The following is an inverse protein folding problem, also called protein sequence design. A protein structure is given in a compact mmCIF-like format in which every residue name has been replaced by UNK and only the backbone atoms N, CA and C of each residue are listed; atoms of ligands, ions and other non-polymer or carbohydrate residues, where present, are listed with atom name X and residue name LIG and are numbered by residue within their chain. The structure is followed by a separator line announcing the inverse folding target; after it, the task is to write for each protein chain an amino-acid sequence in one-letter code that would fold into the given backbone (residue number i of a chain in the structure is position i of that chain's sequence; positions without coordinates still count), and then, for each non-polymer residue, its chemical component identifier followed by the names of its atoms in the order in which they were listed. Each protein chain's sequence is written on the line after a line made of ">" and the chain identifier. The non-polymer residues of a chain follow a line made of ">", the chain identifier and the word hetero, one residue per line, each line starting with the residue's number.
data_IF_063931712737
#
_entry.id   IF_063931712737
#
_cell.length_a   1.000
_cell.length_b   1.000
_cell.length_c   1.000
_cell.angle_alpha   90.00
_cell.angle_beta   90.00
_cell.angle_gamma   90.00
#
_symmetry.space_group_name_H-M   'P 1'
#
loop_
_entity.id
_entity.type
_entity.pdbx_description
1 polymer ?
#
# COMPACT_ATOMS: atom_id res chain seq x y z
N UNK A 1 -73.20 -20.69 51.65
CA UNK A 1 -71.97 -20.44 52.31
C UNK A 1 -71.06 -21.50 52.01
N UNK A 2 -69.92 -20.95 51.61
CA UNK A 2 -68.34 -21.48 52.65
C UNK A 2 -68.23 -22.41 52.63
N UNK A 3 -67.24 -23.05 52.06
CA UNK A 3 -65.75 -23.22 52.70
C UNK A 3 -65.02 -24.14 51.34
N UNK A 4 -64.03 -23.76 51.36
CA UNK A 4 -63.02 -23.99 50.42
C UNK A 4 -61.82 -24.80 50.19
N UNK A 5 -60.69 -25.03 49.30
CA UNK A 5 -59.61 -25.44 49.20
C UNK A 5 -59.36 -27.17 49.34
N UNK A 6 -58.45 -27.83 48.38
CA UNK A 6 -57.21 -27.94 48.68
C UNK A 6 -56.46 -29.12 47.77
N UNK A 7 -55.13 -28.55 46.82
CA UNK A 7 -54.39 -29.40 46.30
C UNK A 7 -53.92 -30.41 45.84
N UNK A 8 -53.87 -31.03 44.93
CA UNK A 8 -52.13 -31.52 44.27
C UNK A 8 -51.90 -31.60 42.83
N UNK A 9 -51.22 -31.26 42.30
CA UNK A 9 -50.36 -31.74 41.44
C UNK A 9 -48.90 -32.44 41.53
N UNK A 10 -49.15 -33.73 40.62
CA UNK A 10 -48.55 -34.70 40.81
C UNK A 10 -46.80 -33.82 40.49
N UNK A 11 -45.73 -33.99 41.07
CA UNK A 11 -44.91 -35.65 40.97
C UNK A 11 -43.44 -35.26 40.63
N UNK A 12 -43.30 -35.21 41.71
CA UNK A 12 -41.04 -34.65 41.44
C UNK A 12 -40.16 -35.91 41.20
N UNK A 13 -39.38 -35.77 40.92
CA UNK A 13 -38.20 -36.44 40.81
C UNK A 13 -37.84 -37.38 39.38
N UNK A 14 -36.64 -36.84 39.21
CA UNK A 14 -35.83 -37.63 38.12
C UNK A 14 -34.15 -36.25 38.29
N UNK A 15 -33.67 -36.97 39.58
CA UNK A 15 -32.23 -37.49 39.84
C UNK A 15 -31.08 -36.84 39.66
N UNK A 16 -30.83 -35.64 40.09
CA UNK A 16 -29.03 -35.62 40.68
C UNK A 16 -28.13 -36.45 40.44
N UNK A 17 -27.48 -36.04 39.33
CA UNK A 17 -26.31 -36.74 39.45
C UNK A 17 -25.12 -35.95 39.63
N UNK A 18 -24.63 -35.63 40.54
CA UNK A 18 -23.84 -34.50 40.75
C UNK A 18 -22.12 -35.25 41.17
N UNK A 19 -21.01 -34.39 40.64
CA UNK A 19 -19.82 -34.33 41.78
C UNK A 19 -18.86 -33.54 40.71
N UNK A 20 -18.63 -32.16 40.97
CA UNK A 20 -17.65 -31.55 41.99
C UNK A 20 -16.25 -31.12 41.28
N UNK A 21 -15.91 -30.10 41.42
CA UNK A 21 -14.77 -28.90 41.36
C UNK A 21 -14.15 -28.92 40.27
N UNK A 22 -13.84 -27.91 39.40
CA UNK A 22 -12.68 -27.16 40.37
C UNK A 22 -11.87 -26.07 39.21
N UNK A 23 -12.04 -24.87 39.32
CA UNK A 23 -11.32 -24.29 38.94
C UNK A 23 -10.49 -23.28 37.78
N UNK A 24 -10.69 -22.45 37.67
CA UNK A 24 -10.21 -21.53 36.36
C UNK A 24 -10.64 -21.25 34.81
N UNK A 25 -11.06 -20.07 34.03
CA UNK A 25 -10.78 -19.03 34.59
C UNK A 25 -11.88 -18.10 33.84
N UNK A 26 -11.53 -16.97 33.91
CA UNK A 26 -11.72 -15.62 33.54
C UNK A 26 -12.30 -15.71 32.03
N UNK A 27 -13.43 -15.55 31.41
CA UNK A 27 -13.36 -15.25 29.86
C UNK A 27 -12.67 -13.84 29.84
N UNK A 28 -11.21 -13.93 29.45
CA UNK A 28 -10.54 -12.82 29.31
C UNK A 28 -10.95 -12.35 27.63
N UNK A 29 -12.38 -11.49 27.25
CA UNK A 29 -12.74 -10.86 26.34
C UNK A 29 -11.29 -9.85 26.01
N UNK A 30 -10.09 -9.64 25.48
CA UNK A 30 -9.70 -8.26 25.12
C UNK A 30 -10.31 -7.58 24.44
N UNK A 31 -10.54 -6.24 25.36
CA UNK A 31 -11.62 -5.60 24.36
C UNK A 31 -10.11 -5.10 22.72
N UNK A 32 -11.20 -5.81 21.88
CA UNK A 32 -10.70 -4.82 20.50
C UNK A 32 -10.76 -3.37 20.80
N UNK A 33 -9.83 -2.78 21.25
CA UNK A 33 -9.91 -0.83 20.85
C UNK A 33 -9.79 -1.72 19.50
N UNK A 34 -10.59 -0.52 18.87
CA UNK A 34 -10.07 0.03 17.26
C UNK A 34 -9.37 0.82 17.57
N UNK A 35 -8.12 0.25 17.75
CA UNK A 35 -6.43 0.82 17.42
C UNK A 35 -6.66 1.38 16.37
N UNK A 36 -6.37 2.78 16.20
CA UNK A 36 -6.54 3.29 14.47
C UNK A 36 -4.54 3.23 14.70
N UNK A 37 -4.65 2.33 13.18
CA UNK A 37 -3.09 1.74 13.13
C UNK A 37 -2.34 3.59 12.45
N UNK A 38 -1.16 3.33 12.93
CA UNK A 38 -0.27 4.52 12.92
C UNK A 38 0.05 4.47 11.40
N UNK A 39 0.18 5.54 10.96
CA UNK A 39 0.52 5.23 8.84
C UNK A 39 1.88 5.19 9.39
N UNK A 40 1.96 3.66 9.05
CA UNK A 40 4.23 3.48 8.99
C UNK A 40 4.26 1.71 9.01
N UNK A 41 3.11 1.02 9.40
CA UNK A 41 2.87 -0.30 9.98
C UNK A 41 2.51 -1.11 8.90
N UNK A 42 3.45 -1.37 7.81
CA UNK A 42 3.64 -2.59 6.83
C UNK A 42 2.45 -3.75 7.55
N UNK A 43 1.57 -4.58 6.77
CA UNK A 43 1.04 -5.48 7.43
C UNK A 43 1.87 -6.64 7.47
N UNK A 44 1.27 -7.60 8.47
CA UNK A 44 2.12 -8.53 9.59
C UNK A 44 2.94 -9.21 8.34
N UNK A 45 4.18 -10.09 8.24
CA UNK A 45 4.77 -10.79 7.56
C UNK A 45 4.56 -11.97 6.75
N UNK A 46 2.90 -12.33 7.28
CA UNK A 46 2.24 -13.24 6.34
C UNK A 46 1.63 -13.06 5.06
N UNK A 47 2.10 -11.50 4.57
CA UNK A 47 2.22 -11.67 3.27
C UNK A 47 3.44 -11.05 2.35
N UNK A 48 4.30 -10.78 2.88
CA UNK A 48 5.72 -11.39 2.24
C UNK A 48 5.58 -12.45 1.54
N UNK A 49 4.66 -12.48 0.30
CA UNK A 49 5.21 -13.54 -0.66
C UNK A 49 6.79 -13.63 -1.55
N UNK A 50 7.25 -14.51 -0.98
CA UNK A 50 8.69 -14.59 -1.13
C UNK A 50 8.63 -14.94 -2.72
N UNK A 51 9.02 -13.87 -3.39
CA UNK A 51 9.31 -13.77 -4.76
C UNK A 51 10.18 -15.13 -5.41
N UNK A 52 10.08 -15.48 -6.27
CA UNK A 52 11.07 -16.33 -6.62
C UNK A 52 12.35 -15.86 -7.28
N UNK A 53 13.33 -16.66 -6.48
CA UNK A 53 14.64 -16.17 -5.69
C UNK A 53 15.89 -15.63 -7.33
N UNK A 54 14.77 -16.30 -8.86
CA UNK A 54 15.56 -16.07 -10.10
C UNK A 54 14.48 -14.74 -10.69
N UNK A 55 13.78 -14.12 -9.86
CA UNK A 55 13.19 -12.48 -10.68
C UNK A 55 14.12 -11.88 -10.99
N UNK A 56 15.34 -11.86 -10.21
CA UNK A 56 16.11 -10.61 -10.90
C UNK A 56 16.58 -10.84 -11.94
N UNK A 57 16.83 -12.17 -12.53
CA UNK A 57 17.38 -12.52 -13.97
C UNK A 57 16.59 -12.58 -15.03
N UNK A 58 14.90 -12.11 -14.53
CA UNK A 58 14.14 -11.90 -15.70
C UNK A 58 13.58 -10.93 -16.24
N UNK A 59 14.64 -9.82 -15.84
CA UNK A 59 14.93 -7.97 -16.33
C UNK A 59 16.32 -7.61 -16.34
N UNK A 60 16.18 -6.75 -17.42
CA UNK A 60 17.71 -6.62 -18.28
C UNK A 60 18.33 -5.41 -17.23
N UNK A 61 17.79 -5.29 -15.91
CA UNK A 61 18.66 -4.39 -15.04
C UNK A 61 17.77 -4.43 -13.57
N UNK A 62 18.76 -3.98 -12.78
CA UNK A 62 17.82 -3.51 -11.12
C UNK A 62 16.76 -2.65 -11.31
N UNK A 63 17.11 -1.37 -12.30
CA UNK A 63 16.15 -0.44 -12.47
C UNK A 63 15.13 -1.02 -12.91
N UNK A 64 14.50 -1.86 -13.94
CA UNK A 64 13.86 -2.60 -14.59
C UNK A 64 13.10 -3.42 -13.49
N UNK A 65 13.89 -4.27 -12.83
CA UNK A 65 13.41 -5.10 -12.10
C UNK A 65 12.18 -4.28 -11.04
N UNK A 66 12.84 -3.07 -10.35
CA UNK A 66 12.37 -2.41 -9.23
C UNK A 66 11.03 -1.98 -9.95
N UNK A 67 10.80 -1.19 -11.43
CA UNK A 67 9.94 -0.84 -12.24
C UNK A 67 8.69 -1.22 -11.95
N UNK A 68 9.09 -2.76 -12.15
CA UNK A 68 7.87 -3.68 -12.83
C UNK A 68 7.29 -4.24 -11.28
N UNK A 69 8.06 -4.86 -10.28
CA UNK A 69 8.44 -5.61 -9.24
C UNK A 69 7.82 -5.03 -7.63
N UNK A 70 8.85 -3.59 -7.44
CA UNK A 70 8.84 -3.18 -6.18
C UNK A 70 9.74 -3.40 -5.63
N UNK A 71 11.03 -4.49 -6.47
CA UNK A 71 11.90 -5.28 -5.53
C UNK A 71 13.30 -4.90 -5.75
N UNK A 72 14.39 -4.68 -5.47
CA UNK A 72 15.91 -4.55 -5.47
C UNK A 72 16.36 -6.08 -6.36
N UNK A 73 17.49 -5.89 -6.61
CA UNK A 73 18.36 -7.01 -6.82
C UNK A 73 18.68 -7.94 -6.00
N UNK A 74 18.34 -7.13 -4.72
CA UNK A 74 19.25 -8.19 -3.10
C UNK A 74 17.59 -8.88 -3.19
N UNK A 75 16.39 -9.08 -4.18
CA UNK A 75 15.25 -9.54 -3.55
C UNK A 75 14.30 -9.00 -2.90
N UNK A 76 14.70 -7.71 -2.32
CA UNK A 76 14.30 -7.16 -0.88
C UNK A 76 13.20 -6.22 -1.34
N UNK A 77 11.79 -5.99 -0.80
CA UNK A 77 10.75 -5.57 -1.12
C UNK A 77 11.30 -3.51 -0.83
N UNK A 78 11.38 -2.90 -2.12
CA UNK A 78 11.51 -1.86 -1.56
C UNK A 78 10.51 -0.81 -0.58
N UNK A 79 10.46 -0.62 0.53
CA UNK A 79 9.60 0.39 1.16
C UNK A 79 9.01 1.42 1.08
N UNK A 80 7.62 1.56 0.90
CA UNK A 80 7.07 2.76 0.46
C UNK A 80 5.81 3.11 1.85
N UNK A 81 5.80 4.41 1.59
CA UNK A 81 4.36 4.82 2.28
C UNK A 81 3.47 5.78 1.54
N UNK A 82 2.22 6.25 1.83
CA UNK A 82 1.11 6.97 0.85
C UNK A 82 0.77 6.01 0.30
N UNK A 83 0.42 6.09 -1.11
CA UNK A 83 -0.33 5.29 -2.31
C UNK A 83 -1.55 4.93 -2.25
N UNK A 84 -1.85 4.49 -2.99
CA UNK A 84 -3.71 3.55 -2.50
C UNK A 84 -3.22 2.55 -2.30
N UNK A 85 -4.70 2.39 -1.42
CA UNK A 85 -4.44 1.03 -0.16
C UNK A 85 -4.10 -0.49 -0.93
N UNK A 86 -4.59 -0.80 -2.10
CA UNK A 86 -4.67 -1.95 -2.75
C UNK A 86 -3.18 -2.20 -3.00
N UNK A 87 -2.21 -1.07 -3.35
CA UNK A 87 -0.48 -1.39 -2.86
C UNK A 87 -0.25 -2.46 -2.07
N UNK A 88 -0.91 -2.19 -0.65
CA UNK A 88 -0.25 -2.91 -0.09
C UNK A 88 -1.06 -3.87 0.67
N UNK A 89 -2.26 -4.11 -0.06
CA UNK A 89 -2.69 -5.46 -0.08
C UNK A 89 -2.61 -6.56 -1.49
N UNK A 90 -2.65 -6.13 -1.93
CA UNK A 90 -2.08 -6.90 -3.54
C UNK A 90 -0.82 -6.91 -3.90
N UNK A 91 0.23 -5.89 -3.62
CA UNK A 91 1.16 -5.10 -4.01
C UNK A 91 1.34 -4.77 -5.48
N UNK A 92 2.43 -3.88 -5.92
CA UNK A 92 2.61 -3.13 -6.89
C UNK A 92 3.35 -2.55 -6.97
N UNK A 93 4.03 -1.66 -8.22
CA UNK A 93 5.05 -1.37 -7.99
C UNK A 93 4.67 0.40 -9.23
N UNK A 94 5.97 0.93 -9.77
CA UNK A 94 5.94 2.03 -10.80
C UNK A 94 4.56 1.83 -12.01
N UNK A 95 5.15 0.05 -12.41
CA UNK A 95 4.34 0.39 -13.84
C UNK A 95 2.30 0.10 -13.43
N UNK A 96 2.32 -0.04 -12.14
CA UNK A 96 0.38 -0.47 -11.54
C UNK A 96 0.29 0.66 -12.09
N UNK A 97 0.27 2.57 -12.12
CA UNK A 97 0.06 3.33 -12.24
C UNK A 97 0.51 3.77 -13.38
N UNK A 98 1.71 4.24 -13.64
CA UNK A 98 2.36 5.04 -14.89
C UNK A 98 2.22 3.72 -16.22
N UNK A 99 1.83 2.21 -16.08
CA UNK A 99 1.95 1.10 -17.36
C UNK A 99 3.27 0.79 -17.86
N UNK A 100 3.43 0.01 -18.46
CA UNK A 100 4.52 -0.18 -19.59
C UNK A 100 5.54 0.12 -20.09
N UNK A 101 4.71 1.24 -20.71
CA UNK A 101 5.27 2.54 -21.38
C UNK A 101 5.91 4.07 -21.00
N UNK A 102 5.25 3.74 -19.26
CA UNK A 102 5.62 5.09 -18.47
C UNK A 102 4.43 5.88 -18.74
N UNK A 103 3.15 6.15 -19.84
CA UNK A 103 2.36 7.30 -19.74
C UNK A 103 1.59 7.69 -18.85
N UNK A 104 1.27 6.05 -17.91
CA UNK A 104 0.45 6.92 -16.99
C UNK A 104 -1.39 6.98 -17.57
N UNK A 105 -1.99 8.13 -17.43
CA UNK A 105 -3.30 8.30 -17.68
C UNK A 105 -4.67 7.89 -17.13
N UNK A 106 -4.41 6.61 -16.28
CA UNK A 106 -5.43 5.85 -15.42
C UNK A 106 -5.56 6.11 -14.62
N UNK A 107 -6.76 7.21 -14.03
CA UNK A 107 -7.25 7.48 -13.07
C UNK A 107 -7.35 6.61 -11.69
N UNK A 108 -6.66 7.23 -10.31
CA UNK A 108 -6.71 6.29 -9.46
C UNK A 108 -7.82 6.56 -8.03
N UNK A 109 -8.95 5.59 -7.73
CA UNK A 109 -9.62 6.09 -6.76
C UNK A 109 -9.02 6.68 -5.69
N UNK A 110 -9.44 7.12 -5.40
CA UNK A 110 -9.03 8.55 -4.14
C UNK A 110 -7.80 9.40 -4.29
N UNK A 111 -7.51 9.56 -5.41
CA UNK A 111 -6.48 10.10 -6.00
C UNK A 111 -7.50 11.47 -6.53
N UNK A 112 -6.47 13.10 -6.63
CA UNK A 112 -7.02 14.38 -7.14
C UNK A 112 -6.38 14.51 -8.11
N UNK A 113 -5.43 13.82 -8.36
CA UNK A 113 -4.70 13.50 -9.88
C UNK A 113 -4.31 12.31 -11.09
N UNK A 114 -3.90 12.56 -12.17
CA UNK A 114 -3.76 11.41 -13.41
C UNK A 114 -2.71 11.07 -12.83
N UNK A 115 -2.26 9.97 -13.06
CA UNK A 115 -0.70 9.54 -12.99
C UNK A 115 -0.28 9.89 -14.57
N UNK A 116 1.16 10.63 -14.56
CA UNK A 116 2.03 11.57 -15.62
C UNK A 116 2.25 10.43 -16.30
N UNK A 117 3.04 11.37 -17.58
CA UNK A 117 3.69 10.52 -18.29
C UNK A 117 4.95 10.62 -17.80
N UNK A 118 5.57 9.71 -16.96
CA UNK A 118 7.01 10.06 -16.76
C UNK A 118 8.45 9.18 -17.71
N UNK A 119 7.76 9.06 -18.57
CA UNK A 119 9.22 9.06 -19.72
C UNK A 119 10.16 10.22 -19.39
N UNK A 120 11.63 10.16 -19.36
CA UNK A 120 12.44 11.27 -19.28
C UNK A 120 12.45 11.76 -20.29
N UNK A 121 12.51 11.71 -21.33
CA UNK A 121 12.39 12.69 -22.57
C UNK A 121 11.28 13.60 -22.27
N UNK A 122 9.85 13.00 -21.32
CA UNK A 122 8.80 14.28 -21.14
C UNK A 122 9.00 14.92 -19.84
N UNK A 123 9.81 14.19 -18.88
CA UNK A 123 10.01 14.95 -17.58
C UNK A 123 10.88 16.02 -17.52
N UNK A 124 12.05 15.97 -18.50
CA UNK A 124 13.33 16.66 -18.56
C UNK A 124 13.05 17.64 -19.85
N UNK A 125 11.69 17.95 -20.60
CA UNK A 125 11.47 18.44 -21.52
C UNK A 125 11.49 20.13 -20.56
N UNK A 126 12.38 20.99 -21.47
CA UNK A 126 11.86 22.54 -21.01
C UNK A 126 10.68 23.11 -22.05
N UNK A 127 9.58 23.16 -21.49
CA UNK A 127 8.00 23.29 -21.39
C UNK A 127 8.23 24.76 -21.72
N UNK A 128 8.06 25.48 -22.83
CA UNK A 128 8.00 26.72 -22.97
C UNK A 128 6.22 27.00 -23.35
N UNK A 129 5.84 25.69 -23.42
CA UNK A 129 4.10 25.64 -23.58
C UNK A 129 3.32 24.33 -22.81
N UNK A 130 3.78 24.39 -21.87
CA UNK A 130 2.58 23.05 -21.11
C UNK A 130 1.72 23.70 -21.04
N UNK A 131 1.05 24.04 -21.75
CA UNK A 131 -1.02 24.14 -21.82
C UNK A 131 -1.26 22.94 -23.03
N UNK A 132 -2.23 22.64 -22.09
CA UNK A 132 -3.29 21.83 -22.45
C UNK A 132 -3.24 20.22 -23.20
N UNK A 133 -3.04 19.36 -22.58
CA UNK A 133 -3.65 18.08 -22.28
C UNK A 133 -4.13 17.78 -20.49
N UNK A 134 -5.41 17.30 -21.26
CA UNK A 134 -6.36 17.23 -19.92
C UNK A 134 -5.94 16.48 -18.99
N UNK A 135 -6.01 17.45 -17.53
CA UNK A 135 -5.58 16.93 -16.48
C UNK A 135 -4.43 17.61 -15.85
N UNK A 136 -4.57 18.91 -14.96
CA UNK A 136 -3.42 19.16 -14.12
C UNK A 136 -2.33 19.06 -14.34
N UNK A 137 -1.50 19.13 -15.10
CA UNK A 137 -0.17 19.43 -15.20
C UNK A 137 -0.21 21.02 -14.79
N UNK A 138 0.34 20.99 -13.05
CA UNK A 138 0.46 22.58 -13.32
C UNK A 138 2.45 22.81 -13.44
N UNK A 139 2.04 24.22 -14.13
CA UNK A 139 3.61 24.99 -14.80
C UNK A 139 5.11 24.43 -13.78
N UNK A 140 5.60 23.37 -13.09
CA UNK A 140 6.52 23.11 -12.91
C UNK A 140 7.92 23.40 -13.70
N UNK A 141 9.25 23.53 -13.51
CA UNK A 141 10.09 23.49 -13.91
C UNK A 141 10.52 22.17 -14.77
N UNK A 142 11.19 22.15 -15.68
CA UNK A 142 12.07 20.65 -16.41
C UNK A 142 12.49 19.95 -14.65
N UNK A 143 12.13 18.34 -15.08
CA UNK A 143 13.11 17.85 -14.22
C UNK A 143 14.07 17.35 -14.43
N UNK A 144 14.97 17.37 -13.00
CA UNK A 144 16.59 17.02 -13.60
C UNK A 144 16.31 15.10 -12.50
N UNK A 145 17.89 14.73 -12.89
CA UNK A 145 17.56 13.37 -11.96
C UNK A 145 17.78 13.76 -10.29
N UNK A 146 18.19 14.59 -10.11
CA UNK A 146 18.09 15.35 -8.45
C UNK A 146 16.65 15.42 -7.91
N UNK A 147 15.81 16.16 -8.86
CA UNK A 147 14.29 16.46 -8.49
C UNK A 147 13.65 15.22 -8.67
N UNK A 148 13.72 14.46 -10.10
CA UNK A 148 13.06 13.15 -10.41
C UNK A 148 13.38 11.80 -8.73
N UNK A 149 14.69 11.71 -8.66
CA UNK A 149 15.02 11.40 -6.84
C UNK A 149 14.19 11.83 -5.60
N UNK A 150 13.92 12.94 -5.81
CA UNK A 150 12.65 13.65 -4.84
C UNK A 150 11.68 13.30 -5.31
N UNK A 151 11.00 13.02 -6.12
CA UNK A 151 9.71 13.03 -6.42
C UNK A 151 9.52 11.61 -5.89
N UNK A 152 10.30 10.79 -6.54
CA UNK A 152 9.94 9.61 -5.90
C UNK A 152 10.68 8.93 -4.45
N UNK A 153 11.60 10.07 -3.50
CA UNK A 153 11.42 9.59 -2.46
C UNK A 153 10.51 10.59 -1.26
N UNK A 154 9.86 11.20 -1.92
CA UNK A 154 9.83 12.47 -0.98
C UNK A 154 8.27 12.86 -1.19
N UNK A 155 8.05 12.96 -2.80
CA UNK A 155 6.68 13.14 -3.49
C UNK A 155 6.81 14.46 -3.43
N UNK A 156 7.87 14.95 -3.94
CA UNK A 156 8.15 16.81 -4.05
C UNK A 156 8.34 17.25 -5.71
N UNK A 157 7.77 17.84 -6.10
CA UNK A 157 7.87 18.34 -7.68
C UNK A 157 9.19 19.56 -7.64
N UNK A 158 9.51 19.66 -8.82
CA UNK A 158 10.61 20.61 -8.96
C UNK A 158 10.60 22.07 -8.28
N UNK A 159 8.94 22.26 -8.54
CA UNK A 159 8.85 23.96 -7.96
C UNK A 159 8.18 23.80 -6.58
N UNK A 160 8.27 22.42 -5.18
CA UNK A 160 8.56 22.14 -4.13
C UNK A 160 7.02 22.20 -3.80
N UNK A 161 6.09 21.96 -4.72
CA UNK A 161 4.63 21.92 -4.52
C UNK A 161 4.71 19.83 -4.16
N UNK A 162 3.51 19.34 -3.25
CA UNK A 162 3.51 18.00 -2.81
C UNK A 162 2.75 17.18 -3.83
N UNK A 163 3.27 15.71 -4.18
CA UNK A 163 2.65 15.21 -5.36
C UNK A 163 1.39 14.61 -4.44
N UNK A 164 0.44 14.39 -5.71
CA UNK A 164 -0.63 13.06 -4.63
C UNK A 164 -0.24 12.37 -4.02
N UNK A 165 -1.27 12.27 -2.73
CA UNK A 165 -0.87 10.89 -1.83
C UNK A 165 -0.95 9.67 -2.44
N UNK A 166 -1.54 9.19 -3.68
CA UNK A 166 -1.80 8.38 -4.41
C UNK A 166 -0.44 7.54 -5.03
N UNK A 167 0.77 8.80 -5.08
CA UNK A 167 1.70 8.45 -5.89
C UNK A 167 2.72 7.65 -4.28
N UNK A 168 3.14 6.75 -4.47
CA UNK A 168 3.98 6.39 -3.24
C UNK A 168 5.24 6.56 -3.04
N UNK A 169 5.95 7.27 -1.57
CA UNK A 169 7.13 7.84 -1.24
C UNK A 169 8.05 6.27 -0.81
N UNK A 170 8.98 6.21 -1.79
CA UNK A 170 9.66 5.26 -1.73
C UNK A 170 11.03 5.03 -1.14
N UNK A 171 11.09 4.29 0.09
CA UNK A 171 12.94 4.35 0.53
C UNK A 171 13.58 3.39 -0.28
N UNK A 172 13.64 4.32 -1.19
CA UNK A 172 15.10 3.38 -1.80
C UNK A 172 16.58 3.81 -1.58
N UNK A 173 17.27 2.82 -1.72
CA UNK A 173 19.17 2.98 -1.48
C UNK A 173 19.79 4.55 -2.53
N UNK A 174 20.91 4.30 -2.60
CA UNK A 174 20.91 5.61 -3.26
C UNK A 174 21.41 4.84 -4.72
N UNK A 175 21.64 3.90 -4.82
CA UNK A 175 22.22 2.67 -5.68
C UNK A 175 20.69 2.28 -6.70
N UNK A 176 19.75 2.07 -5.92
CA UNK A 176 18.67 1.53 -6.59
C UNK A 176 18.02 2.96 -7.02
N UNK A 177 17.69 3.84 -6.58
CA UNK A 177 17.15 4.80 -7.66
C UNK A 177 17.78 5.31 -8.32
N UNK A 178 19.21 5.47 -8.42
CA UNK A 178 20.44 5.36 -9.79
C UNK A 178 20.03 4.80 -10.52
N UNK A 179 19.51 3.51 -10.69
CA UNK A 179 19.35 2.24 -11.35
C UNK A 179 18.01 2.65 -11.89
N UNK A 180 16.80 3.05 -10.87
CA UNK A 180 15.66 3.42 -11.74
C UNK A 180 15.58 4.20 -12.45
N UNK A 181 16.50 5.54 -12.05
CA UNK A 181 16.46 6.44 -12.98
C UNK A 181 17.14 6.15 -14.54
N UNK A 182 18.32 5.27 -14.29
CA UNK A 182 18.41 5.23 -15.67
C UNK A 182 17.88 3.97 -16.35
N UNK A 183 16.97 3.54 -15.55
CA UNK A 183 16.14 3.00 -16.55
C UNK A 183 14.98 3.34 -16.95
N UNK A 184 14.19 4.72 -16.53
CA UNK A 184 13.33 5.94 -16.74
C UNK A 184 14.04 6.03 -17.84
N UNK A 185 15.06 6.56 -18.20
CA UNK A 185 15.76 7.43 -19.64
C UNK A 185 15.40 5.74 -20.75
N UNK A 186 15.25 5.14 -20.33
CA UNK A 186 14.96 4.10 -21.32
C UNK A 186 13.78 4.05 -22.08
N UNK A 187 12.71 4.71 -21.28
CA UNK A 187 11.02 4.82 -21.36
C UNK A 187 10.84 5.58 -22.88
#
# INVERSE_FOLDING_TARGET
>A
MKKPILLFFLGIAIVVSGCVNLMGDSYDRPSQEYFWHEPGYMYPDQYDRPLPSDIASQFDSNGELIYYTGYNEEGQLIPASGGPHWLYVHGGSCVSCHGVSGRGGVPIMMGTDIPSDIRYSTLTAEDENANETVSGHDEHPAYTDETIKEAIRDGIEPDGEELDYTMPRWDMSDDDIEDLIDYLKTL
#
